data_IF_292984635069
#
_entry.id   IF_292984635069
#
_cell.length_a   1.000
_cell.length_b   1.000
_cell.length_c   1.000
_cell.angle_alpha   90.00
_cell.angle_beta   90.00
_cell.angle_gamma   90.00
#
_symmetry.space_group_name_H-M   'P 1'
#
loop_
_entity.id
_entity.type
_entity.pdbx_description
1 polymer ?
#
# COMPACT_ATOMS: atom_id res chain seq x y z
N UNK A 1 -63.14 -8.15 17.49
CA UNK A 1 -61.94 -8.76 17.10
C UNK A 1 -60.82 -9.28 17.66
N UNK A 2 -60.77 -10.11 18.51
CA UNK A 2 -58.90 -10.68 18.99
C UNK A 2 -58.17 -10.69 18.14
N UNK A 3 -57.43 -10.05 17.89
CA UNK A 3 -55.94 -10.43 17.27
C UNK A 3 -55.23 -11.69 17.62
N UNK A 4 -55.13 -12.81 16.96
CA UNK A 4 -54.99 -14.41 17.61
C UNK A 4 -53.07 -14.80 17.06
N UNK A 5 -52.45 -14.07 18.15
CA UNK A 5 -50.93 -14.51 18.18
C UNK A 5 -50.81 -15.82 18.43
N UNK A 6 -50.01 -16.29 16.80
CA UNK A 6 -49.92 -17.30 16.62
C UNK A 6 -48.05 -17.90 17.56
N UNK A 7 -47.81 -19.44 17.98
CA UNK A 7 -46.79 -19.57 18.33
C UNK A 7 -46.19 -20.16 17.28
N UNK A 8 -44.92 -18.98 17.24
CA UNK A 8 -43.87 -19.84 16.38
C UNK A 8 -43.26 -21.31 16.81
N UNK A 9 -43.45 -22.10 15.36
CA UNK A 9 -43.39 -23.64 15.73
C UNK A 9 -42.09 -23.67 16.35
N UNK A 10 -41.76 -24.59 16.96
CA UNK A 10 -40.18 -24.86 17.36
C UNK A 10 -39.23 -25.09 16.87
N UNK A 11 -39.81 -25.52 15.64
CA UNK A 11 -38.94 -25.91 14.33
C UNK A 11 -38.09 -24.30 13.61
N UNK A 12 -39.24 -23.22 13.79
CA UNK A 12 -38.84 -22.10 12.93
C UNK A 12 -37.44 -21.30 14.58
N UNK A 13 -38.06 -21.92 15.67
CA UNK A 13 -37.13 -21.19 16.41
C UNK A 13 -35.42 -21.94 16.36
N UNK A 14 -35.41 -23.18 16.17
CA UNK A 14 -34.26 -23.71 15.70
C UNK A 14 -33.73 -23.19 14.75
N UNK A 15 -33.82 -22.80 13.56
CA UNK A 15 -33.62 -22.28 12.13
C UNK A 15 -33.08 -21.06 12.64
N UNK A 16 -34.18 -20.04 13.45
CA UNK A 16 -33.33 -18.91 13.94
C UNK A 16 -32.18 -18.75 14.75
N UNK A 17 -32.07 -19.67 15.78
CA UNK A 17 -30.74 -20.33 15.97
C UNK A 17 -29.62 -20.67 15.84
N UNK A 18 -29.91 -21.16 14.60
CA UNK A 18 -28.95 -21.74 13.41
C UNK A 18 -28.20 -20.47 12.61
N UNK A 19 -29.09 -19.94 12.17
CA UNK A 19 -28.75 -18.98 11.36
C UNK A 19 -28.09 -17.67 12.02
N UNK A 20 -28.86 -17.48 12.85
CA UNK A 20 -28.02 -16.30 14.01
C UNK A 20 -26.32 -15.83 14.53
N UNK A 21 -25.65 -17.42 14.29
CA UNK A 21 -24.34 -17.39 14.74
C UNK A 21 -23.51 -16.54 12.94
N UNK A 22 -24.16 -17.05 11.95
CA UNK A 22 -24.17 -17.05 10.45
C UNK A 22 -23.77 -15.96 10.14
N UNK A 23 -24.54 -14.97 10.67
CA UNK A 23 -25.02 -13.67 9.95
C UNK A 23 -23.91 -12.65 11.07
N UNK A 24 -23.71 -12.82 12.41
CA UNK A 24 -23.01 -12.52 13.33
C UNK A 24 -21.79 -12.65 13.03
N UNK A 25 -21.46 -13.73 12.56
CA UNK A 25 -19.99 -13.71 11.85
C UNK A 25 -19.62 -13.48 10.42
N UNK A 26 -20.38 -12.57 9.61
CA UNK A 26 -20.05 -11.88 8.48
C UNK A 26 -19.48 -10.10 9.27
N UNK A 27 -18.36 -10.49 10.12
CA UNK A 27 -17.87 -9.46 10.05
C UNK A 27 -17.09 -8.80 8.83
N UNK A 28 -17.39 -7.73 8.32
CA UNK A 28 -16.57 -7.25 7.45
C UNK A 28 -15.04 -7.01 7.31
N UNK A 29 -14.30 -7.75 6.89
CA UNK A 29 -12.65 -7.61 7.00
C UNK A 29 -12.36 -6.08 6.43
N UNK A 30 -13.33 -5.65 5.71
CA UNK A 30 -13.14 -3.95 5.63
C UNK A 30 -12.87 -3.04 7.25
N UNK A 31 -13.49 -3.26 7.54
CA UNK A 31 -13.58 -2.40 9.14
C UNK A 31 -11.65 -2.72 10.12
N UNK A 32 -11.30 -3.65 9.69
CA UNK A 32 -9.80 -3.55 9.72
C UNK A 32 -8.84 -2.99 9.01
N UNK A 33 -9.84 -2.76 7.67
CA UNK A 33 -8.79 -2.04 6.84
C UNK A 33 -8.78 -0.73 7.28
N UNK A 34 -9.23 0.00 8.31
CA UNK A 34 -9.59 1.12 8.01
C UNK A 34 -8.77 2.06 9.39
N UNK A 35 -7.43 1.00 9.17
CA UNK A 35 -6.54 1.79 10.40
C UNK A 35 -6.67 3.26 10.06
N UNK A 36 -6.97 3.69 11.33
CA UNK A 36 -6.71 5.30 11.45
C UNK A 36 -5.41 5.68 11.26
N UNK A 37 -4.89 6.22 10.07
CA UNK A 37 -3.22 6.55 9.72
C UNK A 37 -3.25 8.14 10.23
N UNK A 38 -2.87 7.84 11.93
CA UNK A 38 -2.44 8.39 12.66
C UNK A 38 -0.66 9.62 12.19
N UNK A 39 -1.13 10.73 11.82
CA UNK A 39 0.32 11.09 11.20
C UNK A 39 1.33 11.44 13.08
N UNK A 40 1.73 10.17 13.43
CA UNK A 40 2.77 10.25 14.21
C UNK A 40 3.89 10.89 13.10
N UNK A 41 4.64 11.58 14.02
CA UNK A 41 5.92 12.31 13.01
C UNK A 41 7.16 10.88 13.56
N UNK A 42 7.14 10.38 12.47
CA UNK A 42 7.80 8.73 12.43
C UNK A 42 9.56 10.29 12.78
N UNK A 43 10.44 9.73 13.04
CA UNK A 43 11.95 10.32 13.43
C UNK A 43 12.57 10.26 12.15
N UNK A 44 12.62 11.34 11.67
CA UNK A 44 12.62 11.75 9.95
C UNK A 44 14.36 11.25 10.15
N UNK A 45 14.44 9.86 10.16
CA UNK A 45 16.42 9.93 9.80
C UNK A 45 16.71 9.86 7.90
N UNK A 46 15.90 10.06 7.15
CA UNK A 46 15.75 10.28 5.78
C UNK A 46 16.01 11.60 5.23
N UNK A 47 16.23 11.94 4.30
CA UNK A 47 16.38 13.35 3.52
C UNK A 47 15.43 13.41 2.57
N UNK A 48 14.08 14.24 3.10
CA UNK A 48 12.69 14.52 2.60
C UNK A 48 13.21 14.76 0.81
N UNK A 49 12.94 13.78 -0.06
CA UNK A 49 12.64 14.44 -1.29
C UNK A 49 11.60 14.62 -2.16
N UNK A 50 11.67 15.09 -3.40
CA UNK A 50 10.15 15.40 -3.94
C UNK A 50 10.10 14.11 -4.88
N UNK A 51 8.38 14.06 -5.39
CA UNK A 51 8.36 12.84 -6.21
C UNK A 51 7.18 13.46 -7.19
N UNK A 52 7.47 13.07 -8.27
CA UNK A 52 8.75 12.30 -8.81
C UNK A 52 10.22 13.07 -8.38
N UNK A 53 11.50 12.17 -8.55
CA UNK A 53 12.82 12.54 -8.42
C UNK A 53 13.52 12.14 -9.52
N UNK A 54 15.19 13.03 -9.58
CA UNK A 54 15.77 12.30 -10.62
C UNK A 54 16.70 12.05 -10.23
N UNK A 55 17.35 10.69 -10.72
CA UNK A 55 18.17 10.08 -10.40
C UNK A 55 19.80 10.17 -10.18
N UNK A 56 19.94 11.45 -10.75
CA UNK A 56 21.35 11.98 -11.09
C UNK A 56 21.23 12.92 -9.42
N UNK A 57 20.42 13.36 -8.99
CA UNK A 57 20.42 14.24 -8.02
C UNK A 57 19.81 13.25 -6.64
N UNK A 58 20.27 12.10 -7.08
CA UNK A 58 20.33 11.52 -5.45
C UNK A 58 21.60 11.05 -5.16
N UNK A 59 22.29 11.72 -4.32
CA UNK A 59 24.01 11.32 -3.71
C UNK A 59 23.86 9.91 -3.13
N UNK A 60 24.95 9.44 -3.43
CA UNK A 60 25.08 8.01 -2.90
C UNK A 60 25.48 7.97 -1.39
N UNK A 61 24.80 6.78 -1.16
CA UNK A 61 25.43 6.74 0.92
C UNK A 61 24.10 7.39 1.50
N UNK A 62 23.04 8.16 1.34
CA UNK A 62 21.81 8.68 1.97
C UNK A 62 20.67 7.91 2.07
N UNK A 63 19.91 7.94 2.94
CA UNK A 63 18.48 7.24 3.39
C UNK A 63 17.79 8.52 2.46
N UNK A 64 16.98 7.91 1.77
CA UNK A 64 15.44 9.26 1.52
C UNK A 64 14.38 9.03 2.16
N UNK A 65 13.69 9.77 2.09
CA UNK A 65 11.86 9.83 2.40
C UNK A 65 11.17 10.07 1.57
N UNK A 66 10.38 10.06 1.10
CA UNK A 66 8.50 10.36 0.35
C UNK A 66 7.88 10.04 1.44
N UNK A 67 7.10 11.46 1.75
CA UNK A 67 6.15 11.60 1.72
C UNK A 67 4.71 12.17 1.12
N UNK A 68 4.15 10.91 1.36
CA UNK A 68 2.41 10.91 0.17
C UNK A 68 1.63 11.01 1.07
N UNK A 69 0.55 11.04 0.43
CA UNK A 69 -0.98 11.48 1.55
C UNK A 69 -1.38 9.94 2.10
N UNK A 70 -1.50 8.94 1.14
CA UNK A 70 -1.48 7.24 0.87
C UNK A 70 -0.06 7.11 2.00
N UNK A 71 1.26 7.21 2.20
CA UNK A 71 1.92 6.84 2.10
C UNK A 71 3.22 7.55 2.53
N UNK A 72 4.12 7.02 3.57
CA UNK A 72 5.43 7.53 4.23
C UNK A 72 6.26 6.59 3.77
N UNK A 73 7.19 6.74 2.85
CA UNK A 73 8.68 5.53 2.55
C UNK A 73 9.87 5.88 2.97
N UNK A 74 10.51 5.14 3.89
CA UNK A 74 11.82 5.71 3.81
C UNK A 74 13.03 4.33 2.78
N UNK A 75 13.89 4.71 1.89
CA UNK A 75 14.54 4.19 0.37
C UNK A 75 16.17 4.53 1.11
N UNK A 76 16.59 3.58 0.41
CA UNK A 76 18.12 3.90 0.22
C UNK A 76 18.43 3.03 -1.37
N UNK A 77 19.37 4.22 -2.11
CA UNK A 77 19.63 3.36 -3.80
C UNK A 77 21.20 3.28 -3.24
N UNK A 78 21.87 2.27 -4.14
CA UNK A 78 23.36 1.94 -4.50
C UNK A 78 23.77 2.28 -5.60
N UNK A 79 23.01 3.28 -6.19
CA UNK A 79 23.09 3.51 -7.73
C UNK A 79 22.90 2.30 -8.94
N UNK A 80 22.07 1.07 -8.28
CA UNK A 80 21.60 -0.09 -8.98
C UNK A 80 20.08 0.12 -8.68
N UNK A 81 20.09 -0.96 -7.28
CA UNK A 81 19.26 -0.97 -6.34
C UNK A 81 18.35 -0.32 -5.71
N UNK A 82 17.36 -0.38 -5.40
CA UNK A 82 16.64 0.50 -4.06
C UNK A 82 15.96 -1.17 -3.32
N UNK A 83 16.13 -0.05 -2.26
CA UNK A 83 15.91 -1.05 -0.51
C UNK A 83 15.41 0.10 0.22
N UNK A 84 13.88 -0.39 1.18
CA UNK A 84 13.19 0.43 1.79
C UNK A 84 12.30 0.00 2.68
N UNK A 85 11.83 0.73 3.33
CA UNK A 85 10.76 0.49 4.63
C UNK A 85 9.60 1.31 4.34
N UNK A 86 8.32 0.66 4.53
CA UNK A 86 7.05 1.15 4.38
C UNK A 86 6.82 1.38 5.49
N UNK A 87 7.02 3.09 6.04
CA UNK A 87 6.92 3.46 7.53
C UNK A 87 5.42 3.58 8.25
N UNK A 88 4.59 3.55 7.36
CA UNK A 88 3.38 3.84 7.46
C UNK A 88 2.20 4.25 6.03
N UNK A 89 1.06 3.46 5.68
CA UNK A 89 0.32 3.41 4.51
C UNK A 89 -1.15 3.22 4.56
N UNK A 90 -1.89 3.70 3.92
CA UNK A 90 -3.14 3.18 3.53
C UNK A 90 -3.72 2.08 2.94
N UNK A 91 -4.21 0.83 3.81
CA UNK A 91 -3.92 0.19 3.54
C UNK A 91 -5.30 -0.46 2.38
N UNK A 92 -6.15 0.79 1.65
CA UNK A 92 -7.23 0.62 1.24
C UNK A 92 -6.67 1.09 -0.08
N UNK A 93 -5.35 1.28 -0.58
CA UNK A 93 -4.87 2.10 -1.84
C UNK A 93 -3.48 1.00 -2.23
N UNK A 94 -3.16 0.72 -3.67
CA UNK A 94 -1.98 0.29 -3.42
C UNK A 94 -0.63 1.32 -3.37
N UNK A 95 0.49 0.11 -3.29
CA UNK A 95 1.86 1.37 -3.55
C UNK A 95 2.30 0.95 -4.45
N UNK A 96 2.49 1.55 -6.11
CA UNK A 96 2.89 1.63 -7.18
C UNK A 96 4.76 2.39 -7.06
N UNK A 97 5.42 1.64 -8.24
CA UNK A 97 6.44 2.17 -8.16
C UNK A 97 7.47 2.58 -9.48
N UNK A 98 7.85 3.22 -9.69
CA UNK A 98 8.20 3.19 -11.32
C UNK A 98 9.44 3.93 -11.44
N UNK A 99 10.19 3.31 -12.16
CA UNK A 99 11.99 3.46 -13.02
C UNK A 99 11.29 4.51 -14.18
N UNK A 100 11.27 5.70 -14.11
CA UNK A 100 10.78 6.74 -15.25
C UNK A 100 12.05 6.83 -16.11
N UNK A 101 11.76 6.88 -17.68
CA UNK A 101 12.60 6.82 -18.81
C UNK A 101 13.17 8.09 -18.63
N UNK A 102 12.55 9.22 -18.54
CA UNK A 102 12.78 10.29 -18.79
C UNK A 102 12.72 11.32 -17.33
N UNK A 103 13.45 12.16 -16.88
CA UNK A 103 14.19 13.16 -15.80
C UNK A 103 12.42 13.75 -15.15
N UNK A 104 11.71 13.97 -15.77
CA UNK A 104 10.51 14.42 -15.97
C UNK A 104 8.99 13.56 -15.30
N UNK A 105 9.50 12.44 -15.76
CA UNK A 105 8.70 10.61 -14.96
C UNK A 105 7.35 11.21 -15.76
N UNK A 106 7.63 12.25 -17.45
CA UNK A 106 6.78 12.08 -17.66
C UNK A 106 6.33 10.09 -18.42
N UNK A 107 4.80 10.00 -18.88
CA UNK A 107 4.47 8.22 -18.92
C UNK A 107 5.46 8.28 -20.52
N UNK A 108 6.37 6.67 -20.44
CA UNK A 108 7.11 6.51 -21.13
C UNK A 108 6.46 4.65 -21.49
N UNK A 109 6.47 4.25 -22.74
CA UNK A 109 6.76 2.71 -23.23
C UNK A 109 7.94 2.15 -22.29
N UNK A 110 8.65 2.95 -22.18
CA UNK A 110 10.07 2.29 -21.52
C UNK A 110 9.96 2.09 -20.14
N UNK A 111 9.11 2.78 -19.78
CA UNK A 111 9.03 3.18 -17.73
C UNK A 111 8.87 1.59 -17.44
N UNK A 112 9.35 1.14 -16.25
CA UNK A 112 9.25 0.10 -15.22
C UNK A 112 8.63 0.69 -13.79
N UNK A 113 7.44 -0.42 -14.29
CA UNK A 113 6.80 -0.43 -13.21
C UNK A 113 6.67 -1.60 -12.18
N UNK A 114 6.46 -1.58 -11.06
CA UNK A 114 6.47 -2.71 -10.09
C UNK A 114 5.37 -1.99 -8.64
N UNK A 115 4.25 -3.10 -8.49
CA UNK A 115 3.38 -2.70 -7.03
C UNK A 115 4.35 -3.46 -6.04
N UNK A 116 4.27 -2.37 -5.11
CA UNK A 116 5.89 -2.57 -3.64
C UNK A 116 4.56 -3.04 -2.88
N UNK A 117 3.37 -3.02 -2.45
CA UNK A 117 2.04 -3.12 -1.65
C UNK A 117 0.53 -3.21 -2.28
N UNK A 118 0.03 -4.12 -2.24
CA UNK A 118 -1.49 -4.63 -3.00
C UNK A 118 -2.83 -3.61 -1.62
N UNK A 119 -3.52 -3.46 -1.76
CA UNK A 119 -4.57 -3.07 -1.07
C UNK A 119 -4.92 -4.43 -0.10
N UNK A 120 -5.31 -4.58 1.10
CA UNK A 120 -5.80 -5.71 2.29
C UNK A 120 -4.62 -6.73 2.40
N UNK A 121 -3.38 -6.31 1.40
CA UNK A 121 -2.82 -7.64 1.90
C UNK A 121 -1.74 -6.86 3.51
N UNK A 122 -1.33 -8.05 3.89
CA UNK A 122 -0.79 -8.07 5.14
C UNK A 122 0.65 -7.73 4.92
N UNK A 123 1.52 -6.80 4.89
CA UNK A 123 2.88 -6.17 4.68
C UNK A 123 3.93 -7.73 4.36
N UNK A 124 4.76 -7.33 3.60
CA UNK A 124 6.21 -7.92 3.24
C UNK A 124 7.02 -8.20 4.53
N UNK A 125 7.61 -8.99 5.12
CA UNK A 125 8.52 -8.79 6.36
C UNK A 125 8.80 -7.78 7.02
N UNK A 126 8.01 -6.90 8.15
CA UNK A 126 8.14 -6.13 8.56
C UNK A 126 8.37 -4.44 7.61
N UNK A 127 7.70 -4.78 6.70
CA UNK A 127 6.93 -3.32 6.20
C UNK A 127 8.50 -3.29 4.46
N UNK A 128 9.43 -4.15 4.83
CA UNK A 128 10.75 -3.98 3.73
C UNK A 128 10.27 -4.35 2.22
N UNK A 129 10.64 -3.48 1.44
CA UNK A 129 10.81 -3.56 0.44
C UNK A 129 11.65 -3.12 -0.23
N UNK A 130 12.19 -4.23 -1.62
CA UNK A 130 13.16 -4.15 -2.80
C UNK A 130 12.80 -3.93 -4.27
N UNK A 131 13.70 -3.21 -5.24
CA UNK A 131 13.66 -2.95 -6.36
C UNK A 131 14.64 -3.50 -7.25
N UNK A 132 14.77 -4.18 -7.82
CA UNK A 132 15.86 -5.26 -7.90
C UNK A 132 16.11 -4.07 -9.37
N UNK A 133 17.58 -3.71 -9.97
CA UNK A 133 17.27 -3.14 -11.48
C UNK A 133 17.19 -4.33 -12.76
N UNK A 134 15.90 -3.76 -13.41
CA UNK A 134 15.70 -4.80 -14.73
C UNK A 134 16.75 -5.11 -15.64
N UNK A 135 17.84 -5.76 -15.22
CA UNK A 135 18.77 -5.72 -15.73
C UNK A 135 18.68 -6.76 -17.64
N UNK A 136 17.47 -6.87 -17.88
CA UNK A 136 17.33 -7.52 -18.89
C UNK A 136 16.46 -6.23 -20.33
N UNK A 137 16.66 -4.98 -19.44
CA UNK A 137 16.24 -3.63 -20.25
C UNK A 137 17.90 -3.17 -21.23
N UNK A 138 17.73 -2.90 -22.41
CA UNK A 138 19.15 -2.53 -22.72
C UNK A 138 19.25 -0.89 -22.75
N UNK A 139 18.02 -0.61 -21.90
CA UNK A 139 18.43 0.79 -21.34
C UNK A 139 18.34 1.55 -20.70
N UNK A 140 18.89 2.91 -19.37
CA UNK A 140 18.94 3.31 -18.49
C UNK A 140 17.58 4.12 -18.18
N UNK A 141 17.56 4.34 -17.04
CA UNK A 141 16.36 5.34 -16.49
C UNK A 141 17.06 6.77 -16.08
N UNK A 142 15.91 7.53 -15.65
CA UNK A 142 16.38 8.69 -15.47
C UNK A 142 15.51 9.17 -14.30
N UNK A 143 14.75 8.81 -13.70
CA UNK A 143 13.72 9.11 -12.67
C UNK A 143 13.01 8.29 -11.97
N UNK A 144 12.83 8.05 -10.72
CA UNK A 144 12.27 7.25 -9.88
C UNK A 144 10.79 8.31 -9.37
N UNK A 145 9.57 7.59 -9.31
CA UNK A 145 8.37 7.73 -8.61
C UNK A 145 7.77 6.88 -7.61
N UNK A 146 7.15 6.96 -6.93
CA UNK A 146 6.01 6.25 -6.03
C UNK A 146 4.84 6.94 -6.13
N UNK A 147 4.02 6.50 -6.51
CA UNK A 147 2.37 6.10 -6.38
C UNK A 147 1.27 5.87 -6.14
N UNK A 148 0.56 6.15 -5.86
CA UNK A 148 -0.40 5.51 -5.18
C UNK A 148 -2.34 5.83 -6.08
N UNK A 149 -2.60 4.93 -6.82
CA UNK A 149 -3.96 5.48 -7.36
C UNK A 149 -5.17 5.20 -6.66
N UNK A 150 -6.03 6.22 -6.54
CA UNK A 150 -7.17 6.28 -5.90
C UNK A 150 -7.67 4.98 -6.39
#
# INVERSE_FOLDING_TARGET
>A
MPNKTRPLLPIQALLIIYLLPILLNVSPAYLWALEKVSLKTYPNKGVIVPNPMEIAKLPTRKTYQVNHEAFNLLFFFNDKDIFGFILKRNKRRPIHFRWCFFRTCEESRHDYKKVLAEPSNPPFADGFFTIPYPLYLPYGFQGIEFHSPD
#
